data_IF_252212051866
#
_entry.id   IF_252212051866
#
_cell.length_a   1.000
_cell.length_b   1.000
_cell.length_c   1.000
_cell.angle_alpha   90.00
_cell.angle_beta   90.00
_cell.angle_gamma   90.00
#
_symmetry.space_group_name_H-M   'P 1'
#
loop_
_entity.id
_entity.type
_entity.pdbx_description
1 polymer ?
#
# COMPACT_ATOMS: atom_id res chain seq x y z
N UNK A 1 -32.24 -27.18 -20.30
CA UNK A 1 -31.77 -25.26 -21.03
C UNK A 1 -31.83 -25.01 -19.80
N UNK A 2 -30.84 -23.98 -19.25
CA UNK A 2 -30.78 -22.82 -19.20
C UNK A 2 -29.51 -22.87 -18.79
N UNK A 3 -28.51 -21.84 -19.27
CA UNK A 3 -27.39 -21.84 -19.24
C UNK A 3 -27.21 -20.51 -18.34
N UNK A 4 -26.45 -20.13 -17.64
CA UNK A 4 -26.02 -19.01 -16.86
C UNK A 4 -24.45 -18.80 -16.86
N UNK A 5 -23.95 -18.26 -18.04
CA UNK A 5 -22.37 -17.85 -18.15
C UNK A 5 -22.65 -16.07 -17.70
N UNK A 6 -22.34 -16.13 -15.97
CA UNK A 6 -21.23 -14.66 -16.30
C UNK A 6 -19.97 -15.09 -16.16
N UNK A 7 -19.16 -15.07 -16.83
CA UNK A 7 -17.61 -15.42 -16.72
C UNK A 7 -17.38 -13.63 -16.87
N UNK A 8 -16.74 -13.57 -15.70
CA UNK A 8 -15.92 -12.21 -15.60
C UNK A 8 -14.55 -12.81 -15.92
N UNK A 9 -14.00 -13.09 -17.33
CA UNK A 9 -12.76 -13.08 -18.01
C UNK A 9 -12.58 -11.27 -17.91
N UNK A 10 -12.01 -11.00 -16.99
CA UNK A 10 -11.13 -9.99 -17.12
C UNK A 10 -9.84 -10.98 -17.58
N UNK A 11 -9.60 -11.19 -18.36
CA UNK A 11 -8.17 -12.13 -19.46
C UNK A 11 -7.52 -10.39 -19.59
N UNK A 12 -7.23 -9.78 -18.72
CA UNK A 12 -5.76 -9.00 -18.94
C UNK A 12 -4.83 -10.76 -19.06
N UNK A 13 -5.01 -10.42 -20.88
CA UNK A 13 -4.01 -11.40 -21.02
C UNK A 13 -2.78 -10.81 -20.48
N UNK A 14 -1.57 -11.67 -20.15
CA UNK A 14 -0.39 -11.64 -19.24
C UNK A 14 0.69 -11.30 -20.27
N UNK A 15 0.19 -9.83 -20.52
CA UNK A 15 1.68 -8.76 -21.29
C UNK A 15 2.75 -9.53 -20.21
N UNK A 16 3.88 -10.00 -21.01
CA UNK A 16 4.64 -10.50 -20.50
C UNK A 16 5.78 -8.93 -19.87
N UNK A 17 6.25 -9.18 -18.62
CA UNK A 17 6.41 -8.02 -18.09
C UNK A 17 7.55 -7.92 -18.44
N UNK A 18 8.04 -6.57 -19.36
CA UNK A 18 9.23 -6.03 -19.92
C UNK A 18 10.04 -5.52 -18.88
N UNK A 19 11.30 -4.77 -19.26
CA UNK A 19 12.04 -3.46 -18.50
C UNK A 19 11.24 -2.04 -18.08
N UNK A 20 10.05 -1.99 -19.11
CA UNK A 20 10.07 -0.62 -18.82
C UNK A 20 8.46 -0.89 -18.11
N UNK A 21 7.92 -1.88 -18.16
CA UNK A 21 7.02 -2.54 -17.67
C UNK A 21 7.03 -2.19 -15.93
N UNK A 22 8.12 -3.33 -15.78
CA UNK A 22 8.53 -3.10 -13.84
C UNK A 22 8.98 -1.58 -13.47
N UNK A 23 9.32 -1.18 -14.39
CA UNK A 23 10.20 0.55 -14.18
C UNK A 23 8.46 1.40 -14.52
N UNK A 24 7.96 0.85 -14.56
CA UNK A 24 6.61 1.95 -14.23
C UNK A 24 6.18 1.72 -13.21
N UNK A 25 5.76 0.06 -12.72
CA UNK A 25 4.90 -0.76 -11.41
C UNK A 25 5.86 0.42 -10.11
N UNK A 26 7.42 -0.12 -10.46
CA UNK A 26 8.23 0.74 -9.30
C UNK A 26 8.21 2.32 -9.41
N UNK A 27 7.89 3.14 -10.17
CA UNK A 27 7.11 4.05 -10.13
C UNK A 27 6.42 4.65 -9.57
N UNK A 28 5.38 3.82 -9.51
CA UNK A 28 4.21 4.19 -8.49
C UNK A 28 4.11 3.59 -7.45
N UNK A 29 4.78 2.47 -7.10
CA UNK A 29 4.80 1.78 -5.94
C UNK A 29 5.76 3.01 -5.11
N UNK A 30 6.78 3.59 -5.61
CA UNK A 30 7.78 4.68 -4.80
C UNK A 30 7.04 6.05 -4.58
N UNK A 31 6.00 6.12 -5.18
CA UNK A 31 4.53 7.04 -5.03
C UNK A 31 3.86 6.57 -3.60
N UNK A 32 3.41 5.71 -4.26
CA UNK A 32 2.87 4.98 -2.73
C UNK A 32 3.58 4.99 -1.55
N UNK A 33 4.53 4.38 -1.18
CA UNK A 33 5.37 4.51 -0.30
C UNK A 33 5.64 6.07 0.59
N UNK A 34 6.02 6.53 -0.56
CA UNK A 34 6.01 8.21 0.16
C UNK A 34 4.52 8.44 0.92
N UNK A 35 3.26 8.25 -0.20
CA UNK A 35 2.05 8.68 0.91
C UNK A 35 2.02 8.38 1.95
N UNK A 36 2.11 6.19 1.71
CA UNK A 36 2.30 5.98 3.43
C UNK A 36 2.83 6.08 4.70
N UNK A 37 3.84 6.37 4.29
CA UNK A 37 4.96 7.39 5.05
C UNK A 37 4.70 8.70 5.81
N UNK A 38 4.22 9.57 4.74
CA UNK A 38 3.30 10.79 5.11
C UNK A 38 2.32 10.70 5.78
N UNK A 39 1.06 9.34 5.66
CA UNK A 39 0.28 9.06 6.31
C UNK A 39 0.33 8.78 7.94
N UNK A 40 1.79 8.11 8.22
CA UNK A 40 2.07 7.35 9.22
C UNK A 40 2.31 9.19 10.12
N UNK A 41 3.18 9.39 9.58
CA UNK A 41 3.28 11.46 10.20
C UNK A 41 2.46 12.16 10.68
N UNK A 42 0.92 11.77 10.24
CA UNK A 42 0.26 12.80 10.31
C UNK A 42 -0.39 12.20 11.21
N UNK A 43 -1.02 10.61 11.11
CA UNK A 43 -1.48 10.40 12.55
C UNK A 43 -0.42 10.19 13.56
N UNK A 44 0.43 10.41 13.72
CA UNK A 44 1.51 10.48 14.63
C UNK A 44 1.49 12.00 15.46
N UNK A 45 1.65 13.13 14.47
CA UNK A 45 1.01 14.34 15.07
C UNK A 45 -0.26 14.95 15.44
N UNK A 46 -0.92 14.05 14.97
CA UNK A 46 -2.64 14.05 15.76
C UNK A 46 -2.52 13.39 17.08
N UNK A 47 -2.07 12.13 16.86
CA UNK A 47 -2.07 11.67 18.43
C UNK A 47 -1.30 12.53 19.61
N UNK A 48 -0.18 13.82 19.37
CA UNK A 48 0.56 14.57 20.17
C UNK A 48 -0.29 15.20 20.20
N UNK A 49 -0.94 15.90 19.30
CA UNK A 49 -1.97 17.27 19.65
C UNK A 49 -2.95 16.56 20.19
N UNK A 50 -3.48 15.60 20.34
CA UNK A 50 -5.16 14.91 21.33
C UNK A 50 -4.78 15.22 22.46
N UNK A 51 -5.41 15.96 23.11
CA UNK A 51 -5.46 15.96 24.53
C UNK A 51 -6.43 14.65 25.36
N UNK A 52 -5.57 13.72 26.04
CA UNK A 52 -6.46 12.67 26.72
C UNK A 52 -6.38 12.58 28.46
N UNK A 53 -6.81 13.88 28.96
CA UNK A 53 -7.27 13.58 30.13
C UNK A 53 -8.97 13.40 30.15
N UNK A 54 -9.71 13.22 29.43
CA UNK A 54 -11.30 12.80 29.32
C UNK A 54 -10.79 11.90 28.68
N UNK A 55 -12.34 10.59 28.53
CA UNK A 55 -12.49 9.46 27.98
C UNK A 55 -12.46 9.61 26.41
N UNK A 56 -13.20 10.25 26.10
CA UNK A 56 -13.14 10.98 24.32
C UNK A 56 -12.20 11.83 23.47
N UNK A 57 -11.27 12.08 23.99
CA UNK A 57 -9.59 12.06 24.22
C UNK A 57 -9.03 10.91 23.86
N UNK A 58 -9.12 10.00 24.89
CA UNK A 58 -8.68 8.27 25.12
C UNK A 58 -8.64 7.92 24.15
N UNK A 59 -10.42 7.70 23.53
CA UNK A 59 -10.68 7.07 22.25
C UNK A 59 -10.48 7.72 21.18
N UNK A 60 -10.29 8.77 21.10
CA UNK A 60 -9.77 9.62 19.82
C UNK A 60 -8.19 9.24 19.53
N UNK A 61 -7.36 9.32 20.61
CA UNK A 61 -5.84 9.00 20.26
C UNK A 61 -5.55 7.24 19.91
N UNK A 62 -6.57 6.71 21.11
CA UNK A 62 -6.94 5.02 20.46
C UNK A 62 -6.90 5.23 19.36
N UNK A 63 -7.98 6.11 18.28
CA UNK A 63 -8.19 5.63 16.73
C UNK A 63 -7.35 6.40 16.27
N UNK A 64 -6.48 6.79 16.66
CA UNK A 64 -5.33 7.33 15.83
C UNK A 64 -4.14 6.43 15.72
N UNK A 65 -3.91 6.06 17.00
CA UNK A 65 -3.17 4.88 17.07
C UNK A 65 -3.22 3.61 15.88
N UNK A 66 -4.29 3.34 16.08
CA UNK A 66 -4.81 2.37 15.02
C UNK A 66 -4.54 2.26 13.46
N UNK A 67 -5.09 3.59 13.18
CA UNK A 67 -4.90 3.86 11.69
C UNK A 67 -3.36 4.27 11.51
N UNK A 68 -2.45 4.80 12.38
CA UNK A 68 -0.76 4.28 12.04
C UNK A 68 -0.46 3.52 11.88
N UNK A 69 -0.93 2.69 12.98
CA UNK A 69 -0.48 0.82 12.63
C UNK A 69 -0.47 0.18 11.44
N UNK A 70 -1.69 0.37 11.07
CA UNK A 70 -2.34 -0.07 9.71
C UNK A 70 -1.71 1.05 8.36
N UNK A 71 -0.84 2.22 8.65
CA UNK A 71 -0.46 2.80 7.21
C UNK A 71 0.68 2.12 7.44
N UNK A 72 1.43 1.85 8.26
CA UNK A 72 2.88 1.17 8.83
C UNK A 72 2.74 -0.48 8.11
N UNK A 73 1.82 -1.21 8.49
CA UNK A 73 1.82 -2.54 7.37
C UNK A 73 1.66 -2.44 5.96
N UNK A 74 1.19 -1.14 5.14
CA UNK A 74 0.77 -0.43 4.06
C UNK A 74 2.42 -0.56 3.51
N UNK A 75 3.29 0.40 4.19
CA UNK A 75 4.49 0.86 3.94
C UNK A 75 5.52 -0.43 4.02
N UNK A 76 5.28 -1.52 4.95
CA UNK A 76 5.87 -2.74 4.77
C UNK A 76 5.48 -3.89 3.76
N UNK A 77 3.84 -3.79 3.39
CA UNK A 77 3.72 -4.52 2.23
C UNK A 77 4.25 -3.71 0.54
N UNK A 78 4.01 -2.63 0.99
CA UNK A 78 4.70 -1.64 -0.85
C UNK A 78 6.01 -1.57 -0.56
N UNK A 79 7.10 -1.87 0.55
CA UNK A 79 8.80 -2.37 0.41
C UNK A 79 8.94 -3.64 0.31
N UNK A 80 8.03 -4.63 1.00
CA UNK A 80 8.30 -5.92 -0.17
C UNK A 80 7.80 -6.53 -1.69
N UNK A 81 7.15 -5.33 -1.96
CA UNK A 81 6.55 -5.47 -3.50
C UNK A 81 8.03 -4.82 -4.36
N UNK A 82 8.24 -3.60 -3.68
CA UNK A 82 9.55 -3.11 -4.43
C UNK A 82 10.44 -4.05 -4.62
N UNK A 83 10.82 -3.91 -3.28
CA UNK A 83 11.74 -5.74 -3.20
C UNK A 83 11.53 -6.78 -4.32
N UNK A 84 10.53 -7.24 -4.85
CA UNK A 84 10.48 -8.26 -5.44
C UNK A 84 10.19 -7.69 -7.38
N UNK A 85 9.52 -6.78 -7.30
CA UNK A 85 9.89 -5.89 -8.49
C UNK A 85 11.17 -5.87 -9.05
N UNK A 86 12.09 -5.38 -7.91
CA UNK A 86 13.84 -5.29 -8.25
C UNK A 86 14.12 -6.09 -8.63
N UNK A 87 13.91 -7.17 -7.86
CA UNK A 87 14.96 -8.62 -8.08
C UNK A 87 14.45 -9.11 -9.40
N UNK A 88 12.73 -8.91 -10.09
CA UNK A 88 12.33 -9.33 -11.15
C UNK A 88 13.23 -8.65 -12.65
N UNK A 89 13.35 -6.93 -12.00
CA UNK A 89 14.04 -6.43 -12.71
C UNK A 89 15.63 -6.56 -12.84
N UNK A 90 16.05 -7.15 -12.18
CA UNK A 90 17.91 -7.76 -12.46
C UNK A 90 17.84 -9.27 -12.66
N UNK A 91 16.62 -9.92 -12.94
CA UNK A 91 16.81 -11.41 -13.67
C UNK A 91 16.49 -11.15 -15.26
N UNK A 92 15.43 -9.68 -15.70
CA UNK A 92 15.12 -9.46 -16.98
C UNK A 92 16.92 -9.12 -17.60
N UNK A 93 17.42 -8.73 -16.91
CA UNK A 93 18.51 -7.67 -17.34
C UNK A 93 19.82 -8.50 -17.43
N UNK A 94 19.80 -9.63 -16.88
CA UNK A 94 20.81 -11.10 -16.62
C UNK A 94 20.94 -11.89 -17.73
#
# INVERSE_FOLDING_TARGET
MTQFIIICEDSMAAEEETCETIQGRLNVLAKSLVSERNSVLYYDTLIQKTDDSDSVGKGTRRMYAELRDEEKKHVQTIQSMIEYWEQRLKELNA
#
